data_IF_269982382318
#
_entry.id   IF_269982382318
#
_cell.length_a   1.000
_cell.length_b   1.000
_cell.length_c   1.000
_cell.angle_alpha   90.00
_cell.angle_beta   90.00
_cell.angle_gamma   90.00
#
_symmetry.space_group_name_H-M   'P 1'
#
loop_
_entity.id
_entity.type
_entity.pdbx_description
1 polymer ?
#
# COMPACT_ATOMS: atom_id res chain seq x y z
N UNK A 1 36.84 -2.70 -20.47
CA UNK A 1 35.84 -3.17 -19.88
C UNK A 1 35.65 -2.44 -18.52
N UNK A 2 35.13 -1.98 -18.16
CA UNK A 2 34.08 -1.70 -16.91
C UNK A 2 33.34 -2.27 -16.29
N UNK A 3 34.50 -3.21 -15.31
CA UNK A 3 33.38 -3.77 -14.48
C UNK A 3 32.83 -2.61 -14.00
N UNK A 4 31.79 -2.72 -13.44
CA UNK A 4 31.06 -2.14 -12.63
C UNK A 4 30.98 -3.27 -11.73
N UNK A 5 31.59 -2.52 -10.39
CA UNK A 5 31.10 -3.48 -9.31
C UNK A 5 29.82 -3.90 -8.90
N UNK A 6 29.02 -4.60 -9.35
CA UNK A 6 27.88 -4.66 -8.33
C UNK A 6 28.13 -5.52 -6.74
N UNK A 7 28.04 -3.71 -6.51
CA UNK A 7 28.37 -4.28 -4.58
C UNK A 7 26.90 -5.01 -4.43
N UNK A 8 27.85 -6.17 -4.07
CA UNK A 8 27.08 -7.06 -3.34
C UNK A 8 26.39 -6.62 -2.06
N UNK A 9 24.88 -5.90 -1.98
CA UNK A 9 24.56 -5.45 -1.09
C UNK A 9 24.07 -6.69 0.21
N UNK A 10 24.69 -6.22 1.33
CA UNK A 10 25.08 -6.81 2.22
C UNK A 10 23.76 -7.90 2.32
N UNK A 11 23.12 -8.95 2.50
CA UNK A 11 21.49 -9.69 2.58
C UNK A 11 20.97 -9.19 3.88
N UNK A 12 21.89 -8.78 5.22
CA UNK A 12 21.65 -8.50 6.04
C UNK A 12 21.02 -7.08 6.47
N UNK A 13 21.84 -5.89 5.38
CA UNK A 13 21.13 -4.82 5.35
C UNK A 13 19.94 -4.42 4.62
N UNK A 14 19.92 -5.26 3.14
CA UNK A 14 18.46 -5.33 2.47
C UNK A 14 17.63 -5.98 3.24
N UNK A 15 17.35 -6.95 4.34
CA UNK A 15 16.80 -7.13 5.33
C UNK A 15 15.99 -6.15 6.40
N UNK A 16 16.90 -5.16 6.62
CA UNK A 16 16.52 -3.93 7.40
C UNK A 16 15.33 -3.31 6.85
N UNK A 17 16.35 -2.75 5.52
CA UNK A 17 15.76 -1.61 4.28
C UNK A 17 14.30 -2.15 4.73
N UNK A 18 14.02 -3.40 3.24
CA UNK A 18 13.29 -3.69 3.96
C UNK A 18 12.05 -3.82 4.98
N UNK A 19 12.44 -4.11 5.54
CA UNK A 19 11.47 -4.00 6.88
C UNK A 19 11.11 -2.50 7.00
N UNK A 20 11.45 -1.40 7.12
CA UNK A 20 11.78 0.01 7.21
C UNK A 20 10.50 0.27 6.06
N UNK A 21 10.78 -0.15 4.96
CA UNK A 21 9.77 -0.04 3.91
C UNK A 21 8.70 -0.44 4.41
N UNK A 22 8.12 -2.02 4.61
CA UNK A 22 7.02 -2.57 5.11
C UNK A 22 6.17 -1.55 6.25
N UNK A 23 7.20 -1.04 7.12
CA UNK A 23 6.65 -0.53 8.41
C UNK A 23 6.01 1.06 7.55
N UNK A 24 6.64 2.02 6.39
CA UNK A 24 5.93 2.99 5.98
C UNK A 24 4.81 2.42 5.32
N UNK A 25 4.89 1.32 4.08
CA UNK A 25 3.36 0.72 3.45
C UNK A 25 2.58 0.97 4.61
N UNK A 26 2.59 0.42 6.08
CA UNK A 26 1.89 0.33 6.86
C UNK A 26 1.29 1.26 7.17
N UNK A 27 2.37 2.34 7.27
CA UNK A 27 1.84 3.53 8.05
C UNK A 27 0.55 4.01 7.15
N UNK A 28 1.33 4.27 5.57
CA UNK A 28 0.64 4.84 4.24
C UNK A 28 -1.08 4.19 4.44
N UNK A 29 -1.18 2.81 4.61
CA UNK A 29 -2.15 2.12 4.38
C UNK A 29 -3.13 2.63 5.71
N UNK A 30 -2.78 2.71 6.77
CA UNK A 30 -3.51 3.31 7.80
C UNK A 30 -4.01 4.63 7.72
N UNK A 31 -3.56 5.64 7.10
CA UNK A 31 -3.94 6.89 6.63
C UNK A 31 -4.71 6.65 5.29
N UNK A 32 -4.72 6.07 4.44
CA UNK A 32 -5.60 5.94 3.43
C UNK A 32 -7.28 5.30 4.01
N UNK A 33 -7.06 4.47 5.15
CA UNK A 33 -8.49 3.93 5.48
C UNK A 33 -9.12 5.13 6.57
N UNK A 34 -7.86 5.85 7.20
CA UNK A 34 -8.85 7.10 7.66
C UNK A 34 -9.34 8.08 6.66
N UNK A 35 -9.21 8.39 5.40
CA UNK A 35 -9.14 9.15 4.49
C UNK A 35 -10.47 8.11 4.21
N UNK A 36 -10.54 7.15 3.75
CA UNK A 36 -11.74 6.59 2.90
C UNK A 36 -13.09 6.68 4.00
N UNK A 37 -12.73 6.61 5.38
CA UNK A 37 -14.04 6.79 6.12
C UNK A 37 -14.30 8.08 6.35
N UNK A 38 -13.66 9.46 5.99
CA UNK A 38 -14.03 10.69 5.79
C UNK A 38 -14.73 10.76 4.68
N UNK A 39 -13.75 10.38 3.60
CA UNK A 39 -14.62 10.36 1.87
C UNK A 39 -16.24 9.61 2.03
N UNK A 40 -16.21 8.53 2.80
CA UNK A 40 -17.11 7.24 2.63
C UNK A 40 -17.91 8.44 3.76
N UNK A 41 -17.90 9.19 4.64
CA UNK A 41 -19.38 9.86 5.45
C UNK A 41 -19.66 10.69 4.52
N UNK A 42 -18.53 11.58 4.15
CA UNK A 42 -18.80 13.12 2.84
C UNK A 42 -19.72 12.69 2.16
N UNK A 43 -19.60 11.42 1.32
CA UNK A 43 -20.41 10.91 0.12
C UNK A 43 -21.94 10.65 0.65
N UNK A 44 -22.04 10.11 1.76
CA UNK A 44 -23.19 9.98 2.32
C UNK A 44 -23.99 11.41 2.74
N UNK A 45 -22.96 12.12 3.60
CA UNK A 45 -23.94 13.62 3.59
C UNK A 45 -24.51 13.61 2.75
N UNK A 46 -23.50 14.30 1.22
CA UNK A 46 -24.19 14.78 0.00
C UNK A 46 -25.00 13.95 -0.64
N UNK A 47 -24.97 12.71 0.08
CA UNK A 47 -26.29 12.10 -0.71
C UNK A 47 -27.51 12.70 -0.44
N UNK A 48 -27.51 12.91 0.71
CA UNK A 48 -29.23 13.80 1.20
C UNK A 48 -29.70 14.79 0.26
N UNK A 49 -28.77 15.62 0.18
CA UNK A 49 -28.13 17.03 -0.29
C UNK A 49 -28.89 16.98 -2.43
N UNK A 50 -29.19 15.90 -2.68
CA UNK A 50 -29.51 15.79 -3.78
C UNK A 50 -29.31 16.35 -5.01
N UNK A 51 -27.41 16.65 -4.61
CA UNK A 51 -26.75 17.05 -5.73
C UNK A 51 -25.91 16.16 -6.45
N UNK A 52 -26.59 16.18 -7.90
CA UNK A 52 -25.28 14.65 -8.56
C UNK A 52 -24.27 15.00 -8.92
N UNK A 53 -24.07 16.32 -8.95
CA UNK A 53 -22.62 16.39 -9.31
C UNK A 53 -21.79 16.25 -8.39
N UNK A 54 -22.17 16.98 -6.97
CA UNK A 54 -21.20 16.86 -5.55
C UNK A 54 -20.84 15.40 -5.41
N UNK A 55 -22.11 14.40 -5.67
CA UNK A 55 -22.24 13.16 -5.57
C UNK A 55 -21.22 12.32 -6.15
N UNK A 56 -21.50 12.37 -7.45
CA UNK A 56 -20.75 11.51 -8.62
C UNK A 56 -19.09 12.19 -7.95
N UNK A 57 -18.41 13.30 -7.78
CA UNK A 57 -17.41 13.72 -7.43
C UNK A 57 -17.19 12.96 -5.98
N UNK A 58 -17.57 13.14 -5.26
CA UNK A 58 -17.53 12.17 -3.52
C UNK A 58 -17.12 11.10 -3.42
N UNK A 59 -18.04 10.56 -4.43
CA UNK A 59 -17.85 8.74 -4.88
C UNK A 59 -16.30 8.80 -5.90
N UNK A 60 -15.76 9.53 -6.53
CA UNK A 60 -14.79 9.23 -7.24
C UNK A 60 -13.46 9.07 -5.68
N UNK A 61 -13.58 9.71 -5.27
CA UNK A 61 -12.81 9.96 -4.44
C UNK A 61 -12.66 9.01 -3.46
N UNK A 62 -13.81 7.91 -2.98
CA UNK A 62 -14.33 6.96 -2.07
C UNK A 62 -13.34 5.98 -2.63
N UNK A 63 -13.75 5.85 -4.07
CA UNK A 63 -12.90 4.79 -5.16
C UNK A 63 -11.54 5.05 -5.38
N UNK A 64 -10.55 6.12 -5.49
CA UNK A 64 -9.31 6.48 -5.33
C UNK A 64 -8.62 6.04 -4.28
N UNK A 65 -9.05 6.00 -2.98
CA UNK A 65 -8.71 5.51 -2.05
C UNK A 65 -8.77 4.12 -1.57
N UNK A 66 -10.12 3.27 -1.99
CA UNK A 66 -9.88 2.02 -1.86
C UNK A 66 -8.95 1.54 -3.28
N UNK A 67 -8.94 2.29 -4.62
CA UNK A 67 -7.61 1.77 -5.42
C UNK A 67 -6.51 1.85 -5.21
N UNK A 68 -6.09 2.72 -3.75
CA UNK A 68 -5.16 2.81 -3.05
C UNK A 68 -4.56 1.75 -2.16
N UNK A 69 -5.79 1.40 -1.62
CA UNK A 69 -5.52 0.15 -0.26
C UNK A 69 -5.21 -1.24 -1.45
N UNK A 70 -6.22 -1.09 -2.29
CA UNK A 70 -5.75 -2.46 -3.48
C UNK A 70 -4.52 -2.96 -3.67
N UNK A 71 -4.02 -1.62 -4.41
CA UNK A 71 -2.50 -1.49 -4.37
C UNK A 71 -1.56 -2.03 -3.65
N UNK A 72 -1.67 -1.53 -2.32
CA UNK A 72 -1.42 -1.55 -0.70
C UNK A 72 -1.13 -3.08 -0.84
N UNK A 73 -2.13 -3.42 -1.10
CA UNK A 73 -2.49 -5.01 0.20
C UNK A 73 -1.81 -5.84 -1.33
N UNK A 74 -1.74 -5.81 -2.18
CA UNK A 74 -1.31 -6.31 -3.37
C UNK A 74 0.46 -6.61 -3.15
N UNK A 75 0.84 -5.50 -2.96
CA UNK A 75 2.24 -5.24 -2.43
C UNK A 75 3.00 -5.71 -1.46
N UNK A 76 2.21 -5.67 -0.28
CA UNK A 76 2.09 -6.77 0.62
C UNK A 76 2.30 -8.14 0.97
N UNK A 77 0.88 -8.46 0.01
CA UNK A 77 0.45 -9.96 -0.26
C UNK A 77 1.87 -10.15 -1.17
N UNK A 78 2.33 -9.54 -2.08
CA UNK A 78 3.54 -10.44 -2.84
C UNK A 78 4.93 -10.10 -1.85
N UNK A 79 5.20 -9.37 -1.28
CA UNK A 79 6.14 -9.28 -0.14
C UNK A 79 6.54 -10.53 0.93
N UNK A 80 4.92 -10.86 1.33
CA UNK A 80 4.59 -11.78 2.36
C UNK A 80 5.11 -12.72 1.73
N UNK A 81 4.76 -13.24 0.41
CA UNK A 81 4.84 -14.83 -0.34
C UNK A 81 6.20 -14.55 -0.32
N UNK A 82 7.19 -13.59 -0.91
CA UNK A 82 8.33 -13.59 -1.23
C UNK A 82 9.25 -13.96 -0.13
N UNK A 83 8.81 -13.43 1.17
CA UNK A 83 9.85 -13.45 2.33
C UNK A 83 9.52 -15.24 2.62
N UNK A 84 8.24 -15.73 3.03
CA UNK A 84 7.27 -16.87 3.16
C UNK A 84 8.71 -18.14 2.16
N UNK A 85 8.63 -17.75 0.89
CA UNK A 85 9.48 -19.05 -0.13
C UNK A 85 11.36 -18.61 0.95
N UNK A 86 11.66 -17.73 0.68
CA UNK A 86 12.78 -17.79 1.32
C UNK A 86 13.05 -18.27 2.43
N UNK A 87 12.36 -17.96 3.37
CA UNK A 87 12.16 -18.98 5.10
C UNK A 87 12.06 -19.85 4.57
N UNK A 88 11.24 -21.33 3.93
CA UNK A 88 11.01 -22.31 3.32
C UNK A 88 12.58 -22.42 2.70
N UNK A 89 12.99 -22.14 2.23
CA UNK A 89 14.31 -23.05 1.75
C UNK A 89 15.62 -22.68 2.41
N UNK A 90 15.25 -21.97 3.77
CA UNK A 90 16.31 -22.08 4.88
C UNK A 90 15.96 -23.38 5.79
N UNK A 91 14.59 -24.25 5.70
CA UNK A 91 14.62 -24.82 6.34
C UNK A 91 14.80 -26.44 6.58
N UNK A 92 15.43 -26.40 5.04
CA UNK A 92 16.48 -28.00 4.40
C UNK A 92 17.41 -27.75 4.35
#
# INVERSE_FOLDING_TARGET
MSENPVLSVDKKTWNKWSFYINVVIFIIIAVFIYLLVIDSYSAGSISVQNNANLLSNAWILVVRDIAFLVAGLVIIFFQLFNYYKQFSRRSW
#
